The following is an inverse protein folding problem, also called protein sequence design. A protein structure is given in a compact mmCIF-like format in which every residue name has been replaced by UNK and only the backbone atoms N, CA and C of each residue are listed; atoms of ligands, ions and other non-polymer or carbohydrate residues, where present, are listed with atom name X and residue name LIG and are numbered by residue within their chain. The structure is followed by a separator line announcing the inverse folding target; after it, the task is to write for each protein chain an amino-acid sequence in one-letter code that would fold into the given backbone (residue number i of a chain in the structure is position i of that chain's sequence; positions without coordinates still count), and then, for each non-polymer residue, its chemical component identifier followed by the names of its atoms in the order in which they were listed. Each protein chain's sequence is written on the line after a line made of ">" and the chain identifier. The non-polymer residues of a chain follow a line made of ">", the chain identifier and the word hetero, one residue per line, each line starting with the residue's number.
data_IF_919096265455
#
_entry.id   IF_919096265455
#
_cell.length_a   1.000
_cell.length_b   1.000
_cell.length_c   1.000
_cell.angle_alpha   90.00
_cell.angle_beta   90.00
_cell.angle_gamma   90.00
#
_symmetry.space_group_name_H-M   'P 1'
#
loop_
_entity.id
_entity.type
_entity.pdbx_description
1 polymer ?
2 non-polymer ?
3 non-polymer ?
4 non-polymer ?
5 water ?
#
# COMPACT_ATOMS: atom_id res chain seq x y z
N UNK A 3 -19.78 4.26 24.46
CA UNK A 3 -18.36 4.57 24.34
C UNK A 3 -17.99 4.72 22.88
N UNK A 4 -16.91 5.45 22.59
CA UNK A 4 -16.39 5.49 21.24
C UNK A 4 -15.79 4.13 20.90
N UNK A 5 -15.84 3.77 19.61
CA UNK A 5 -15.20 2.56 19.09
C UNK A 5 -13.85 2.98 18.53
N UNK A 6 -12.78 2.29 18.94
CA UNK A 6 -11.45 2.61 18.42
C UNK A 6 -11.34 2.18 16.97
N UNK A 7 -10.64 2.99 16.18
CA UNK A 7 -10.36 2.66 14.78
C UNK A 7 -8.84 2.68 14.67
N UNK A 8 -8.23 1.49 14.69
CA UNK A 8 -6.79 1.34 14.68
C UNK A 8 -6.36 1.26 13.23
N UNK A 9 -5.77 2.35 12.72
CA UNK A 9 -5.39 2.45 11.32
C UNK A 9 -3.88 2.24 11.25
N UNK A 10 -3.44 1.16 10.62
CA UNK A 10 -2.04 0.78 10.67
C UNK A 10 -1.38 0.92 9.30
N UNK A 11 -0.12 1.33 9.32
CA UNK A 11 0.67 1.47 8.11
C UNK A 11 2.14 1.29 8.45
N UNK A 12 2.95 1.25 7.40
CA UNK A 12 4.38 0.95 7.57
C UNK A 12 5.12 2.06 8.32
N UNK A 13 4.78 3.31 8.03
CA UNK A 13 5.49 4.44 8.56
C UNK A 13 6.44 5.01 7.52
N UNK A 14 6.66 6.33 7.58
CA UNK A 14 7.59 7.03 6.71
C UNK A 14 8.34 8.03 7.57
N UNK A 15 9.61 8.30 7.28
CA UNK A 15 10.36 9.25 8.10
C UNK A 15 9.79 10.65 7.98
N UNK A 16 9.72 11.35 9.10
CA UNK A 16 9.15 12.69 9.11
C UNK A 16 10.17 13.73 8.68
N UNK A 17 11.38 13.63 9.19
CA UNK A 17 12.45 14.59 8.97
C UNK A 17 13.64 13.89 8.34
N UNK A 18 14.46 14.66 7.62
CA UNK A 18 15.65 14.07 7.01
C UNK A 18 16.51 13.37 8.04
N UNK A 19 16.59 13.93 9.25
CA UNK A 19 17.41 13.33 10.29
C UNK A 19 16.88 11.97 10.72
N UNK A 20 15.59 11.68 10.46
CA UNK A 20 14.99 10.42 10.87
C UNK A 20 15.40 9.25 10.00
N UNK A 21 16.04 9.50 8.85
CA UNK A 21 16.22 8.45 7.88
C UNK A 21 17.06 7.30 8.46
N UNK A 22 18.10 7.61 9.22
CA UNK A 22 18.95 6.52 9.73
C UNK A 22 18.20 5.63 10.72
N UNK A 23 17.50 6.22 11.69
CA UNK A 23 16.81 5.38 12.67
C UNK A 23 15.64 4.63 12.03
N UNK A 24 14.97 5.24 11.05
CA UNK A 24 13.92 4.56 10.31
C UNK A 24 14.46 3.31 9.61
N UNK A 25 15.56 3.46 8.87
CA UNK A 25 16.03 2.29 8.15
C UNK A 25 16.70 1.29 9.07
N UNK A 26 17.24 1.75 10.20
CA UNK A 26 17.77 0.80 11.19
C UNK A 26 16.64 -0.07 11.74
N UNK A 27 15.46 0.52 12.00
CA UNK A 27 14.32 -0.26 12.49
C UNK A 27 13.85 -1.24 11.41
N UNK A 28 13.80 -0.80 10.17
CA UNK A 28 13.37 -1.68 9.08
C UNK A 28 14.32 -2.86 8.97
N UNK A 29 15.61 -2.63 9.18
CA UNK A 29 16.63 -3.65 9.00
C UNK A 29 16.95 -4.37 10.29
N UNK A 30 15.95 -4.53 11.17
CA UNK A 30 16.08 -5.33 12.39
C UNK A 30 17.27 -4.91 13.23
N UNK A 31 17.48 -3.60 13.33
CA UNK A 31 18.53 -3.08 14.16
C UNK A 31 19.88 -2.96 13.51
N UNK A 32 20.00 -3.31 12.23
CA UNK A 32 21.30 -3.22 11.54
C UNK A 32 21.34 -1.88 10.81
N UNK A 33 22.12 -0.96 11.35
CA UNK A 33 22.21 0.38 10.81
C UNK A 33 22.69 0.33 9.36
N UNK A 34 22.07 1.09 8.47
CA UNK A 34 22.54 1.12 7.08
C UNK A 34 23.92 1.77 6.98
N UNK A 35 24.71 1.28 6.04
CA UNK A 35 26.03 1.84 5.77
C UNK A 35 25.90 3.27 5.30
N UNK A 36 27.00 4.01 5.42
CA UNK A 36 27.05 5.39 4.92
C UNK A 36 26.61 5.45 3.46
N UNK A 37 27.07 4.49 2.64
CA UNK A 37 26.72 4.49 1.23
C UNK A 37 25.23 4.23 1.01
N UNK A 38 24.68 3.30 1.79
CA UNK A 38 23.24 3.03 1.69
C UNK A 38 22.42 4.24 2.10
N UNK A 39 22.80 4.92 3.18
CA UNK A 39 22.07 6.10 3.60
C UNK A 39 22.17 7.19 2.55
N UNK A 40 23.36 7.37 1.97
CA UNK A 40 23.49 8.40 0.94
C UNK A 40 22.59 8.09 -0.25
N UNK A 41 22.51 6.81 -0.63
CA UNK A 41 21.65 6.37 -1.73
C UNK A 41 20.20 6.68 -1.44
N UNK A 42 19.74 6.31 -0.25
CA UNK A 42 18.36 6.57 0.12
C UNK A 42 18.04 8.06 0.17
N UNK A 43 18.95 8.86 0.75
CA UNK A 43 18.73 10.30 0.78
C UNK A 43 18.56 10.85 -0.62
N UNK A 44 19.38 10.35 -1.56
CA UNK A 44 19.23 10.75 -2.95
C UNK A 44 17.90 10.37 -3.55
N UNK A 45 17.36 9.21 -3.17
CA UNK A 45 16.06 8.79 -3.69
C UNK A 45 14.95 9.69 -3.17
N UNK A 46 14.96 9.99 -1.86
CA UNK A 46 14.00 10.93 -1.30
C UNK A 46 14.14 12.32 -1.93
N UNK A 47 15.36 12.75 -2.18
CA UNK A 47 15.54 14.05 -2.81
C UNK A 47 14.92 14.04 -4.20
N UNK A 48 15.10 12.94 -4.93
CA UNK A 48 14.55 12.83 -6.28
C UNK A 48 13.04 13.00 -6.32
N UNK A 49 12.33 12.57 -5.27
CA UNK A 49 10.88 12.58 -5.33
C UNK A 49 10.30 13.83 -4.69
N UNK A 50 11.14 14.80 -4.33
CA UNK A 50 10.67 16.02 -3.72
C UNK A 50 10.72 16.06 -2.20
N UNK A 51 11.42 15.14 -1.56
CA UNK A 51 11.60 15.17 -0.12
C UNK A 51 10.46 14.52 0.66
N UNK A 52 10.60 14.62 1.98
CA UNK A 52 9.80 13.82 2.93
C UNK A 52 8.48 14.47 3.32
N UNK A 53 8.36 15.79 3.23
CA UNK A 53 7.24 16.48 3.88
C UNK A 53 5.88 16.06 3.35
N UNK A 54 5.70 15.79 2.05
CA UNK A 54 4.35 15.37 1.62
C UNK A 54 3.97 13.96 2.09
N UNK A 55 4.93 13.12 2.46
CA UNK A 55 4.68 11.69 2.66
C UNK A 55 3.73 11.43 3.83
N UNK A 56 4.16 11.80 5.04
CA UNK A 56 3.39 11.44 6.24
C UNK A 56 2.01 12.04 6.22
N UNK A 57 1.85 13.19 5.53
CA UNK A 57 0.56 13.85 5.49
C UNK A 57 -0.51 12.95 4.87
N UNK A 58 -0.11 12.05 3.94
CA UNK A 58 -1.12 11.23 3.26
C UNK A 58 -1.73 10.24 4.21
N UNK A 59 -0.89 9.53 4.98
CA UNK A 59 -1.37 8.55 5.94
C UNK A 59 -2.29 9.18 6.98
N UNK A 60 -1.90 10.36 7.50
CA UNK A 60 -2.79 11.09 8.42
C UNK A 60 -4.12 11.42 7.74
N UNK A 61 -4.08 11.93 6.50
CA UNK A 61 -5.32 12.31 5.86
C UNK A 61 -6.21 11.10 5.58
N UNK A 62 -5.60 9.95 5.34
CA UNK A 62 -6.39 8.73 5.14
C UNK A 62 -7.08 8.32 6.44
N UNK A 63 -6.33 8.29 7.55
CA UNK A 63 -6.91 7.84 8.83
C UNK A 63 -8.00 8.78 9.29
N UNK A 64 -7.71 10.08 9.29
CA UNK A 64 -8.70 11.00 9.83
C UNK A 64 -9.82 11.25 8.84
N UNK A 65 -9.54 11.15 7.53
CA UNK A 65 -10.62 11.23 6.55
C UNK A 65 -11.55 10.04 6.67
N UNK A 66 -10.98 8.86 6.97
CA UNK A 66 -11.82 7.67 7.19
C UNK A 66 -12.67 7.82 8.44
N UNK A 67 -12.07 8.31 9.53
CA UNK A 67 -12.83 8.57 10.74
C UNK A 67 -14.03 9.47 10.46
N UNK A 68 -13.80 10.58 9.73
CA UNK A 68 -14.90 11.52 9.45
C UNK A 68 -15.94 10.90 8.52
N UNK A 69 -15.49 10.10 7.54
CA UNK A 69 -16.43 9.46 6.63
C UNK A 69 -17.35 8.50 7.38
N UNK A 70 -16.78 7.75 8.33
CA UNK A 70 -17.58 6.84 9.14
C UNK A 70 -18.58 7.60 10.02
N UNK A 71 -18.12 8.64 10.71
CA UNK A 71 -18.99 9.32 11.67
C UNK A 71 -20.05 10.16 10.98
N UNK A 72 -19.82 10.60 9.74
CA UNK A 72 -20.87 11.36 9.06
C UNK A 72 -21.87 10.44 8.38
N UNK A 73 -21.56 9.15 8.22
CA UNK A 73 -22.44 8.26 7.44
C UNK A 73 -23.42 7.48 8.30
N UNK A 74 -23.31 7.55 9.63
CA UNK A 74 -24.16 6.75 10.49
C UNK A 74 -24.14 7.38 11.87
N UNK A 75 -25.17 7.05 12.66
CA UNK A 75 -25.31 7.57 14.01
C UNK A 75 -25.58 6.47 15.03
N UNK A 76 -25.04 5.27 14.79
CA UNK A 76 -25.03 4.21 15.80
C UNK A 76 -23.88 4.38 16.77
N UNK A 77 -22.71 4.79 16.29
CA UNK A 77 -21.49 4.86 17.09
C UNK A 77 -20.63 6.00 16.60
N UNK A 78 -19.70 6.42 17.45
CA UNK A 78 -18.65 7.34 17.06
C UNK A 78 -17.33 6.58 17.04
N UNK A 79 -16.66 6.61 15.89
CA UNK A 79 -15.31 6.06 15.78
C UNK A 79 -14.28 7.12 16.16
N UNK A 80 -13.18 6.69 16.76
CA UNK A 80 -12.03 7.56 16.97
C UNK A 80 -10.81 6.86 16.41
N UNK A 81 -10.13 7.52 15.46
CA UNK A 81 -8.97 6.93 14.78
C UNK A 81 -7.69 7.06 15.60
N UNK A 82 -6.92 5.97 15.65
CA UNK A 82 -5.60 5.94 16.25
C UNK A 82 -4.66 5.36 15.21
N UNK A 83 -3.60 6.10 14.89
CA UNK A 83 -2.65 5.69 13.88
C UNK A 83 -1.56 4.88 14.56
N UNK A 84 -1.30 3.67 14.02
CA UNK A 84 -0.25 2.80 14.57
C UNK A 84 0.67 2.34 13.46
N UNK A 85 1.95 2.66 13.59
CA UNK A 85 2.88 2.45 12.50
C UNK A 85 3.88 1.35 12.82
N UNK A 86 4.39 0.72 11.77
CA UNK A 86 5.27 -0.42 12.00
C UNK A 86 6.67 0.02 12.40
N UNK A 87 7.18 1.14 11.85
CA UNK A 87 8.62 1.40 11.92
C UNK A 87 9.01 2.80 12.42
N UNK A 88 8.05 3.62 12.85
CA UNK A 88 8.34 4.94 13.41
C UNK A 88 7.18 5.31 14.32
N UNK A 89 7.41 6.26 15.23
CA UNK A 89 6.34 6.67 16.11
C UNK A 89 5.29 7.44 15.31
N UNK A 90 4.00 7.33 15.67
CA UNK A 90 3.49 6.48 16.76
C UNK A 90 3.46 5.02 16.34
N UNK A 91 4.12 4.16 17.11
CA UNK A 91 4.15 2.75 16.79
C UNK A 91 2.78 2.12 17.07
N UNK A 92 2.57 0.94 16.48
CA UNK A 92 1.39 0.12 16.76
C UNK A 92 1.13 0.08 18.26
N UNK A 93 2.18 -0.17 19.04
CA UNK A 93 2.03 -0.32 20.48
C UNK A 93 1.64 0.98 21.16
N UNK A 94 2.10 2.12 20.62
CA UNK A 94 1.69 3.44 21.11
C UNK A 94 0.21 3.69 20.87
N UNK A 95 -0.27 3.32 19.70
CA UNK A 95 -1.68 3.51 19.38
C UNK A 95 -2.57 2.66 20.29
N UNK A 96 -2.16 1.42 20.57
CA UNK A 96 -2.97 0.57 21.43
C UNK A 96 -2.97 1.10 22.86
N UNK A 97 -1.80 1.57 23.34
CA UNK A 97 -1.72 2.19 24.65
C UNK A 97 -2.61 3.40 24.74
N UNK A 98 -2.60 4.23 23.68
CA UNK A 98 -3.45 5.42 23.65
C UNK A 98 -4.93 5.04 23.79
N UNK A 99 -5.37 4.06 23.01
CA UNK A 99 -6.76 3.59 23.11
C UNK A 99 -7.10 3.14 24.52
N UNK A 100 -6.23 2.31 25.12
CA UNK A 100 -6.51 1.82 26.46
C UNK A 100 -6.55 2.96 27.47
N UNK A 101 -5.60 3.90 27.37
CA UNK A 101 -5.61 5.03 28.30
C UNK A 101 -6.86 5.86 28.14
N UNK A 102 -7.37 5.99 26.91
CA UNK A 102 -8.58 6.76 26.63
C UNK A 102 -9.86 6.04 27.03
N UNK A 103 -9.76 4.82 27.52
CA UNK A 103 -10.95 4.07 27.92
C UNK A 103 -11.67 3.39 26.78
N UNK A 104 -11.03 3.22 25.62
CA UNK A 104 -11.60 2.47 24.52
C UNK A 104 -11.70 1.01 24.95
N UNK A 105 -12.87 0.40 24.75
CA UNK A 105 -13.05 -1.00 25.10
C UNK A 105 -13.03 -1.92 23.90
N UNK A 106 -13.48 -1.43 22.75
CA UNK A 106 -13.62 -2.21 21.53
C UNK A 106 -13.04 -1.42 20.37
N UNK A 107 -12.31 -2.10 19.50
CA UNK A 107 -11.69 -1.43 18.36
C UNK A 107 -11.79 -2.32 17.14
N UNK A 108 -11.86 -1.69 15.98
CA UNK A 108 -11.63 -2.36 14.71
C UNK A 108 -10.30 -1.86 14.14
N UNK A 109 -9.48 -2.78 13.63
CA UNK A 109 -8.21 -2.41 13.01
C UNK A 109 -8.28 -2.66 11.51
N UNK A 110 -7.56 -1.83 10.77
CA UNK A 110 -7.43 -1.96 9.33
C UNK A 110 -6.01 -1.56 8.96
N UNK A 111 -5.40 -2.31 8.06
CA UNK A 111 -4.10 -1.98 7.50
C UNK A 111 -4.31 -1.25 6.18
N UNK A 112 -3.52 -0.20 5.95
CA UNK A 112 -3.59 0.58 4.71
C UNK A 112 -2.85 -0.15 3.57
N UNK A 113 -3.34 -1.35 3.28
CA UNK A 113 -2.88 -2.17 2.17
C UNK A 113 -3.97 -3.19 1.91
N UNK A 114 -4.40 -3.36 0.65
CA UNK A 114 -5.62 -4.16 0.38
C UNK A 114 -5.44 -5.65 0.53
N UNK A 115 -4.22 -6.17 0.53
CA UNK A 115 -3.97 -7.60 0.48
C UNK A 115 -3.45 -8.12 1.81
N UNK A 116 -3.73 -9.40 2.08
CA UNK A 116 -3.24 -10.07 3.27
C UNK A 116 -2.01 -10.88 2.94
N UNK A 117 -1.00 -10.78 3.81
CA UNK A 117 0.05 -11.77 3.84
C UNK A 117 0.29 -12.19 5.28
N UNK A 118 0.65 -13.47 5.44
CA UNK A 118 1.14 -13.94 6.73
C UNK A 118 2.45 -13.28 7.11
N UNK A 119 3.18 -12.75 6.13
CA UNK A 119 4.47 -12.14 6.43
C UNK A 119 4.32 -10.69 6.88
N UNK A 120 3.35 -9.98 6.34
CA UNK A 120 3.23 -8.53 6.56
C UNK A 120 2.02 -8.17 7.39
N UNK A 121 0.81 -8.44 6.92
CA UNK A 121 -0.40 -8.03 7.65
C UNK A 121 -0.50 -8.78 8.98
N UNK A 122 -0.19 -10.07 8.98
CA UNK A 122 -0.26 -10.80 10.24
C UNK A 122 0.67 -10.19 11.29
N UNK A 123 1.79 -9.61 10.87
CA UNK A 123 2.72 -9.00 11.83
C UNK A 123 2.10 -7.80 12.53
N UNK A 124 1.35 -6.97 11.78
CA UNK A 124 0.63 -5.86 12.39
C UNK A 124 -0.35 -6.37 13.41
N UNK A 125 -1.10 -7.41 13.03
CA UNK A 125 -2.17 -7.92 13.89
C UNK A 125 -1.59 -8.51 15.16
N UNK A 126 -0.48 -9.24 15.03
CA UNK A 126 0.17 -9.84 16.19
C UNK A 126 0.67 -8.77 17.17
N UNK A 127 1.31 -7.71 16.65
CA UNK A 127 1.77 -6.63 17.52
C UNK A 127 0.60 -5.92 18.22
N UNK A 128 -0.48 -5.65 17.48
CA UNK A 128 -1.64 -4.99 18.09
C UNK A 128 -2.26 -5.87 19.17
N UNK A 129 -2.45 -7.16 18.88
CA UNK A 129 -3.05 -8.06 19.85
C UNK A 129 -2.17 -8.23 21.07
N UNK A 130 -0.86 -8.36 20.87
CA UNK A 130 -0.01 -8.58 22.02
C UNK A 130 0.03 -7.34 22.92
N UNK A 131 0.03 -6.14 22.34
CA UNK A 131 -0.04 -4.92 23.13
C UNK A 131 -1.33 -4.86 23.94
N UNK A 132 -2.47 -5.16 23.29
CA UNK A 132 -3.75 -5.14 23.97
C UNK A 132 -3.81 -6.17 25.08
N UNK A 133 -3.31 -7.38 24.81
CA UNK A 133 -3.29 -8.43 25.84
C UNK A 133 -2.54 -7.96 27.08
N UNK A 134 -1.42 -7.24 26.89
CA UNK A 134 -0.63 -6.79 28.03
C UNK A 134 -1.36 -5.71 28.84
N UNK A 135 -2.10 -4.84 28.16
CA UNK A 135 -2.80 -3.76 28.83
C UNK A 135 -4.16 -4.16 29.38
N UNK A 136 -4.74 -5.26 28.90
CA UNK A 136 -6.08 -5.63 29.28
C UNK A 136 -7.18 -5.14 28.36
N UNK A 137 -6.81 -4.53 27.23
CA UNK A 137 -7.76 -4.04 26.26
C UNK A 137 -7.16 -2.91 25.44
N UNK A 138 -7.91 -2.39 24.47
CA UNK A 138 -9.24 -2.88 24.03
C UNK A 138 -9.22 -4.24 23.33
N UNK A 139 -10.42 -4.82 23.19
CA UNK A 139 -10.59 -5.94 22.27
C UNK A 139 -10.48 -5.42 20.84
N UNK A 140 -9.66 -6.09 20.03
CA UNK A 140 -9.33 -5.61 18.69
C UNK A 140 -9.89 -6.61 17.70
N UNK A 141 -10.81 -6.16 16.85
CA UNK A 141 -11.38 -6.99 15.78
C UNK A 141 -10.72 -6.55 14.47
N UNK A 142 -9.87 -7.43 13.92
CA UNK A 142 -8.97 -7.07 12.83
C UNK A 142 -9.63 -7.35 11.49
N UNK A 143 -9.44 -6.43 10.55
CA UNK A 143 -9.72 -6.66 9.13
C UNK A 143 -8.42 -7.11 8.48
N UNK A 144 -8.45 -8.23 7.74
CA UNK A 144 -7.22 -8.78 7.19
C UNK A 144 -6.95 -8.36 5.75
N UNK A 145 -8.01 -8.12 4.98
CA UNK A 145 -7.82 -7.67 3.61
C UNK A 145 -9.13 -7.07 3.13
N UNK A 146 -9.03 -6.37 1.98
CA UNK A 146 -10.22 -5.68 1.49
C UNK A 146 -10.16 -5.45 -0.01
N UNK A 147 -9.28 -6.15 -0.73
CA UNK A 147 -9.13 -6.00 -2.18
C UNK A 147 -10.37 -6.45 -2.93
N UNK A 148 -11.24 -7.26 -2.32
CA UNK A 148 -12.42 -7.71 -3.04
C UNK A 148 -13.55 -6.69 -3.05
N UNK A 149 -13.40 -5.58 -2.34
CA UNK A 149 -14.48 -4.60 -2.29
C UNK A 149 -14.75 -4.06 -3.68
N UNK A 150 -16.00 -4.15 -4.18
CA UNK A 150 -16.27 -3.63 -5.54
C UNK A 150 -15.84 -2.19 -5.75
N UNK A 151 -15.99 -1.34 -4.74
CA UNK A 151 -15.62 0.06 -4.91
C UNK A 151 -14.11 0.23 -5.05
N UNK A 152 -13.33 -0.67 -4.46
CA UNK A 152 -11.88 -0.62 -4.62
C UNK A 152 -11.49 -0.93 -6.05
N UNK A 153 -12.01 -2.04 -6.58
CA UNK A 153 -11.76 -2.44 -7.97
C UNK A 153 -12.24 -1.35 -8.92
N UNK A 154 -13.45 -0.82 -8.68
CA UNK A 154 -13.97 0.19 -9.59
C UNK A 154 -13.15 1.47 -9.54
N UNK A 155 -12.66 1.83 -8.35
CA UNK A 155 -11.79 3.00 -8.23
C UNK A 155 -10.59 2.87 -9.16
N UNK A 156 -9.92 1.73 -9.11
CA UNK A 156 -8.76 1.53 -9.97
C UNK A 156 -9.15 1.44 -11.44
N UNK A 157 -10.23 0.71 -11.76
CA UNK A 157 -10.63 0.64 -13.17
C UNK A 157 -10.91 2.03 -13.75
N UNK A 158 -11.62 2.88 -12.99
CA UNK A 158 -11.93 4.22 -13.48
C UNK A 158 -10.67 5.02 -13.78
N UNK A 159 -9.68 4.96 -12.88
CA UNK A 159 -8.41 5.68 -13.06
C UNK A 159 -7.64 5.16 -14.26
N UNK A 160 -7.65 3.84 -14.47
CA UNK A 160 -6.98 3.28 -15.64
C UNK A 160 -7.67 3.77 -16.90
N UNK A 161 -9.00 3.73 -16.93
CA UNK A 161 -9.74 4.13 -18.12
C UNK A 161 -9.53 5.61 -18.44
N UNK A 162 -9.42 6.44 -17.39
CA UNK A 162 -9.12 7.85 -17.63
C UNK A 162 -7.72 8.00 -18.20
N UNK A 163 -6.74 7.33 -17.59
CA UNK A 163 -5.38 7.38 -18.12
C UNK A 163 -5.32 6.88 -19.55
N UNK A 164 -6.13 5.84 -19.89
CA UNK A 164 -6.09 5.30 -21.25
C UNK A 164 -6.53 6.31 -22.31
N UNK A 165 -7.24 7.36 -21.91
CA UNK A 165 -7.57 8.39 -22.88
C UNK A 165 -6.35 9.19 -23.31
N UNK A 166 -5.25 9.13 -22.55
CA UNK A 166 -3.97 9.70 -22.94
C UNK A 166 -3.38 9.02 -24.18
N UNK A 167 -3.93 7.90 -24.61
CA UNK A 167 -3.28 7.01 -25.57
C UNK A 167 -4.03 7.07 -26.89
N UNK A 168 -3.36 7.35 -28.01
CA UNK A 168 -4.03 7.29 -29.31
C UNK A 168 -4.80 6.00 -29.49
N UNK A 169 -5.98 6.12 -30.10
CA UNK A 169 -6.83 4.95 -30.32
C UNK A 169 -6.08 3.80 -30.96
N UNK A 170 -5.26 4.08 -31.97
CA UNK A 170 -4.63 2.97 -32.69
C UNK A 170 -3.43 2.37 -31.95
N UNK A 171 -3.01 2.94 -30.83
CA UNK A 171 -1.93 2.37 -30.03
C UNK A 171 -2.46 1.67 -28.80
N UNK A 172 -3.78 1.71 -28.58
CA UNK A 172 -4.35 1.00 -27.45
C UNK A 172 -4.07 -0.50 -27.55
N UNK A 173 -4.11 -1.06 -28.77
CA UNK A 173 -3.77 -2.47 -28.91
C UNK A 173 -2.30 -2.73 -28.59
N UNK A 174 -1.47 -1.69 -28.53
CA UNK A 174 -0.07 -1.84 -28.16
C UNK A 174 0.20 -1.42 -26.72
N UNK A 175 -0.81 -1.46 -25.86
CA UNK A 175 -0.74 -1.01 -24.48
C UNK A 175 -0.90 -2.19 -23.54
N UNK A 176 -0.07 -2.22 -22.49
CA UNK A 176 -0.17 -3.25 -21.46
C UNK A 176 -0.33 -2.58 -20.10
N UNK A 177 -1.17 -3.19 -19.26
CA UNK A 177 -1.39 -2.78 -17.88
C UNK A 177 -0.51 -3.64 -17.01
N UNK A 178 0.35 -2.99 -16.21
CA UNK A 178 1.24 -3.67 -15.26
C UNK A 178 0.67 -3.50 -13.86
N UNK A 179 0.14 -4.58 -13.30
CA UNK A 179 -0.50 -4.56 -11.97
C UNK A 179 0.50 -5.09 -10.97
N UNK A 180 0.81 -4.32 -9.92
CA UNK A 180 1.90 -4.69 -9.04
C UNK A 180 1.57 -4.42 -7.58
N UNK A 181 2.41 -5.00 -6.71
CA UNK A 181 2.33 -4.81 -5.28
C UNK A 181 3.74 -4.97 -4.75
N UNK A 182 3.89 -4.70 -3.46
CA UNK A 182 5.20 -4.82 -2.84
C UNK A 182 5.61 -6.29 -2.85
N UNK A 183 6.81 -6.54 -3.32
CA UNK A 183 7.34 -7.91 -3.28
C UNK A 183 7.53 -8.34 -1.82
N UNK A 184 7.56 -9.65 -1.60
CA UNK A 184 7.83 -10.25 -0.30
C UNK A 184 8.80 -11.41 -0.52
N UNK A 185 9.44 -11.89 0.55
CA UNK A 185 10.34 -13.03 0.38
C UNK A 185 9.60 -14.21 -0.25
N UNK A 186 10.27 -14.86 -1.21
CA UNK A 186 9.64 -15.95 -1.95
C UNK A 186 9.21 -17.08 -1.04
N UNK A 187 9.81 -17.18 0.16
CA UNK A 187 9.52 -18.28 1.06
C UNK A 187 8.08 -18.26 1.60
N UNK A 188 7.36 -17.13 1.46
CA UNK A 188 5.97 -17.14 1.91
C UNK A 188 5.18 -18.23 1.19
N UNK A 189 5.61 -18.64 0.00
CA UNK A 189 4.91 -19.67 -0.78
C UNK A 189 4.99 -21.03 -0.11
N UNK A 190 6.05 -21.29 0.66
CA UNK A 190 6.13 -22.55 1.40
C UNK A 190 5.15 -22.59 2.54
N UNK A 191 4.54 -21.46 2.88
CA UNK A 191 3.54 -21.34 3.93
C UNK A 191 2.11 -21.21 3.39
N UNK A 192 1.92 -21.45 2.09
CA UNK A 192 0.59 -21.32 1.48
C UNK A 192 0.01 -19.92 1.70
N UNK A 193 0.88 -18.92 1.68
CA UNK A 193 0.45 -17.54 1.89
C UNK A 193 -0.47 -17.11 0.74
N UNK A 194 -1.63 -16.53 1.04
CA UNK A 194 -2.56 -16.12 -0.04
C UNK A 194 -2.17 -14.87 -0.80
N UNK A 195 -1.15 -14.12 -0.36
CA UNK A 195 -0.79 -12.84 -0.97
C UNK A 195 -0.61 -12.91 -2.49
N UNK A 196 0.17 -13.83 -3.05
CA UNK A 196 0.30 -13.85 -4.51
C UNK A 196 -1.02 -14.08 -5.24
N UNK A 197 -1.87 -14.98 -4.73
CA UNK A 197 -3.17 -15.20 -5.36
C UNK A 197 -4.07 -13.98 -5.23
N UNK A 198 -3.98 -13.26 -4.11
CA UNK A 198 -4.84 -12.09 -3.96
C UNK A 198 -4.46 -11.01 -4.95
N UNK A 199 -3.19 -10.90 -5.30
CA UNK A 199 -2.78 -9.91 -6.30
C UNK A 199 -3.27 -10.33 -7.68
N UNK A 200 -3.15 -11.62 -8.01
CA UNK A 200 -3.71 -12.09 -9.27
C UNK A 200 -5.21 -11.82 -9.35
N UNK A 201 -5.96 -12.12 -8.27
CA UNK A 201 -7.39 -11.85 -8.29
C UNK A 201 -7.67 -10.37 -8.51
N UNK A 202 -6.90 -9.50 -7.83
CA UNK A 202 -7.11 -8.07 -7.99
C UNK A 202 -6.89 -7.67 -9.44
N UNK A 203 -5.81 -8.15 -10.04
CA UNK A 203 -5.54 -7.84 -11.44
C UNK A 203 -6.68 -8.31 -12.34
N UNK A 204 -7.16 -9.54 -12.10
CA UNK A 204 -8.24 -10.09 -12.91
C UNK A 204 -9.52 -9.24 -12.80
N UNK A 205 -9.89 -8.85 -11.56
CA UNK A 205 -11.11 -8.07 -11.36
C UNK A 205 -10.99 -6.71 -12.02
N UNK A 206 -9.81 -6.09 -11.94
CA UNK A 206 -9.60 -4.80 -12.61
C UNK A 206 -9.61 -4.96 -14.11
N UNK A 207 -8.92 -5.98 -14.61
CA UNK A 207 -8.71 -6.10 -16.06
C UNK A 207 -10.03 -6.19 -16.81
N UNK A 208 -11.01 -6.92 -16.27
CA UNK A 208 -12.26 -7.09 -17.00
C UNK A 208 -13.08 -5.81 -17.05
N UNK A 209 -12.67 -4.76 -16.32
CA UNK A 209 -13.38 -3.48 -16.24
C UNK A 209 -12.65 -2.36 -16.97
N UNK A 210 -11.56 -2.64 -17.69
CA UNK A 210 -10.82 -1.57 -18.33
C UNK A 210 -10.69 -1.82 -19.83
N UNK A 211 -10.40 -0.74 -20.56
CA UNK A 211 -10.27 -0.82 -22.01
C UNK A 211 -8.91 -1.38 -22.43
N UNK A 212 -7.93 -1.40 -21.54
CA UNK A 212 -6.58 -1.85 -21.90
C UNK A 212 -6.63 -3.34 -22.25
N UNK A 213 -6.14 -3.76 -23.42
CA UNK A 213 -6.38 -5.15 -23.87
C UNK A 213 -5.36 -6.18 -23.41
N UNK A 214 -4.28 -5.78 -22.76
CA UNK A 214 -3.27 -6.72 -22.29
C UNK A 214 -2.88 -6.36 -20.86
N UNK A 215 -2.51 -7.35 -20.05
CA UNK A 215 -2.06 -7.06 -18.69
C UNK A 215 -1.07 -8.12 -18.23
N UNK A 216 -0.34 -7.77 -17.18
CA UNK A 216 0.66 -8.65 -16.57
C UNK A 216 0.80 -8.27 -15.10
N UNK A 217 1.17 -9.27 -14.29
CA UNK A 217 1.38 -9.07 -12.87
C UNK A 217 2.88 -8.98 -12.58
N UNK A 218 3.26 -8.03 -11.74
CA UNK A 218 4.65 -7.92 -11.32
C UNK A 218 4.76 -7.50 -9.87
N UNK A 219 6.00 -7.50 -9.38
CA UNK A 219 6.32 -7.17 -7.99
C UNK A 219 7.32 -6.04 -7.95
N UNK A 220 7.34 -5.31 -6.84
CA UNK A 220 8.30 -4.21 -6.78
C UNK A 220 8.81 -3.95 -5.38
N UNK A 221 9.87 -3.14 -5.33
CA UNK A 221 10.34 -2.56 -4.07
C UNK A 221 10.87 -3.62 -3.12
N UNK A 222 11.45 -4.70 -3.67
CA UNK A 222 12.04 -5.76 -2.85
C UNK A 222 13.02 -5.20 -1.84
N UNK A 223 13.04 -5.80 -0.66
CA UNK A 223 14.09 -5.51 0.29
C UNK A 223 15.32 -6.35 0.03
N UNK A 224 16.40 -6.03 0.74
CA UNK A 224 17.71 -6.65 0.56
C UNK A 224 17.99 -7.42 1.84
N UNK A 225 17.60 -8.69 1.81
CA UNK A 225 17.79 -9.67 2.85
C UNK A 225 18.56 -10.84 2.22
N UNK A 226 18.80 -11.88 2.97
CA UNK A 226 19.66 -12.87 2.36
C UNK A 226 19.00 -13.87 1.45
N UNK A 227 17.81 -13.57 0.93
CA UNK A 227 16.94 -14.58 0.34
C UNK A 227 16.21 -14.01 -0.87
N UNK A 228 15.72 -14.89 -1.76
CA UNK A 228 15.00 -14.41 -2.94
C UNK A 228 13.62 -13.86 -2.58
N UNK A 229 13.19 -12.88 -3.37
CA UNK A 229 11.89 -12.24 -3.20
C UNK A 229 11.02 -12.53 -4.42
N UNK A 230 9.72 -12.33 -4.24
CA UNK A 230 8.77 -12.61 -5.32
C UNK A 230 9.13 -11.84 -6.58
N UNK A 231 9.00 -12.52 -7.72
CA UNK A 231 9.24 -11.90 -9.00
C UNK A 231 8.17 -12.32 -9.99
N UNK A 232 8.16 -11.72 -11.19
CA UNK A 232 9.23 -10.81 -11.64
C UNK A 232 9.13 -9.38 -11.10
N UNK A 233 10.29 -8.73 -10.95
CA UNK A 233 10.31 -7.31 -10.63
C UNK A 233 9.82 -6.50 -11.82
N UNK A 234 9.11 -5.41 -11.53
CA UNK A 234 8.47 -4.64 -12.59
C UNK A 234 9.48 -4.15 -13.61
N UNK A 235 10.71 -3.86 -13.20
CA UNK A 235 11.70 -3.41 -14.18
C UNK A 235 12.02 -4.51 -15.16
N UNK A 236 12.23 -5.73 -14.66
CA UNK A 236 12.56 -6.85 -15.52
C UNK A 236 11.37 -7.24 -16.37
N UNK A 237 10.16 -7.19 -15.79
CA UNK A 237 8.96 -7.56 -16.52
C UNK A 237 8.71 -6.59 -17.67
N UNK A 238 8.97 -5.30 -17.45
CA UNK A 238 8.81 -4.33 -18.52
C UNK A 238 9.74 -4.68 -19.69
N UNK A 239 10.99 -5.02 -19.38
CA UNK A 239 11.96 -5.33 -20.43
C UNK A 239 11.59 -6.61 -21.16
N UNK A 240 11.07 -7.59 -20.42
CA UNK A 240 10.68 -8.86 -21.04
C UNK A 240 9.45 -8.71 -21.92
N UNK A 241 8.44 -7.97 -21.45
CA UNK A 241 7.23 -7.76 -22.23
C UNK A 241 7.53 -6.96 -23.50
N UNK A 242 8.41 -5.95 -23.40
CA UNK A 242 8.80 -5.25 -24.61
C UNK A 242 9.52 -6.20 -25.56
N UNK A 243 10.41 -7.03 -25.03
CA UNK A 243 11.14 -7.94 -25.89
C UNK A 243 10.19 -8.87 -26.65
N UNK A 244 9.16 -9.36 -25.96
CA UNK A 244 8.29 -10.34 -26.56
C UNK A 244 7.20 -9.71 -27.42
N UNK A 245 6.65 -8.58 -27.00
CA UNK A 245 5.49 -7.99 -27.65
C UNK A 245 5.69 -6.58 -28.19
N UNK A 246 6.77 -5.90 -27.83
CA UNK A 246 7.09 -4.55 -28.36
C UNK A 246 5.99 -3.54 -28.05
N UNK A 247 5.41 -3.63 -26.85
CA UNK A 247 4.39 -2.69 -26.46
C UNK A 247 4.91 -1.26 -26.56
N UNK A 248 4.03 -0.37 -26.97
CA UNK A 248 4.36 1.05 -27.05
C UNK A 248 3.95 1.85 -25.82
N UNK A 249 3.05 1.33 -24.98
CA UNK A 249 2.58 2.02 -23.79
C UNK A 249 2.53 1.03 -22.65
N UNK A 250 3.07 1.44 -21.49
CA UNK A 250 2.95 0.70 -20.24
C UNK A 250 2.18 1.54 -19.24
N UNK A 251 1.08 1.00 -18.70
CA UNK A 251 0.34 1.68 -17.66
C UNK A 251 0.61 0.93 -16.36
N UNK A 252 1.20 1.62 -15.38
CA UNK A 252 1.57 1.00 -14.11
C UNK A 252 0.52 1.33 -13.05
N UNK A 253 -0.12 0.30 -12.51
CA UNK A 253 -1.01 0.45 -11.35
C UNK A 253 -0.47 -0.37 -10.19
N UNK A 254 0.26 0.24 -9.25
CA UNK A 254 0.81 -0.47 -8.09
C UNK A 254 -0.27 -0.60 -7.04
N UNK A 255 -1.25 -1.46 -7.33
CA UNK A 255 -2.47 -1.53 -6.53
C UNK A 255 -2.25 -2.05 -5.11
N UNK A 256 -1.09 -2.67 -4.82
CA UNK A 256 -0.76 -3.04 -3.46
C UNK A 256 -0.53 -1.86 -2.56
N UNK A 257 -0.25 -0.69 -3.13
CA UNK A 257 0.03 0.54 -2.42
C UNK A 257 -1.17 1.48 -2.46
N UNK A 258 -1.28 2.35 -1.44
CA UNK A 258 -2.41 3.27 -1.37
C UNK A 258 -1.97 4.72 -1.42
N UNK A 259 -0.67 5.00 -1.47
CA UNK A 259 -0.19 6.36 -1.36
C UNK A 259 0.98 6.59 -2.30
N UNK A 260 1.20 7.85 -2.63
CA UNK A 260 2.37 8.26 -3.40
C UNK A 260 3.54 8.45 -2.44
N UNK A 261 4.15 7.32 -2.06
CA UNK A 261 5.32 7.31 -1.21
C UNK A 261 6.54 6.93 -2.06
N UNK A 262 7.64 6.57 -1.41
CA UNK A 262 8.88 6.34 -2.16
C UNK A 262 8.74 5.18 -3.12
N UNK A 263 7.98 4.15 -2.73
CA UNK A 263 7.86 2.97 -3.59
C UNK A 263 7.17 3.28 -4.91
N UNK A 264 6.26 4.24 -4.95
CA UNK A 264 5.62 4.63 -6.20
C UNK A 264 6.39 5.76 -6.88
N UNK A 265 6.72 6.84 -6.16
CA UNK A 265 7.33 7.99 -6.82
C UNK A 265 8.74 7.68 -7.30
N UNK A 266 9.43 6.75 -6.65
CA UNK A 266 10.75 6.36 -7.15
C UNK A 266 10.72 5.03 -7.89
N UNK A 267 10.19 3.97 -7.27
CA UNK A 267 10.36 2.66 -7.91
C UNK A 267 9.50 2.55 -9.18
N UNK A 268 8.40 3.32 -9.29
CA UNK A 268 7.67 3.36 -10.55
C UNK A 268 8.08 4.57 -11.38
N UNK A 269 7.85 5.78 -10.86
CA UNK A 269 7.96 6.98 -11.68
C UNK A 269 9.39 7.27 -12.12
N UNK A 270 10.38 6.79 -11.36
CA UNK A 270 11.77 6.84 -11.84
C UNK A 270 12.20 5.52 -12.46
N UNK A 271 12.20 4.42 -11.68
CA UNK A 271 12.88 3.20 -12.13
C UNK A 271 12.17 2.54 -13.29
N UNK A 272 10.82 2.52 -13.28
CA UNK A 272 10.11 1.92 -14.41
C UNK A 272 10.17 2.83 -15.64
N UNK A 273 10.15 4.14 -15.43
CA UNK A 273 10.23 5.04 -16.58
C UNK A 273 11.63 5.01 -17.22
N UNK A 274 12.66 4.70 -16.43
CA UNK A 274 13.98 4.47 -17.02
C UNK A 274 13.89 3.36 -18.04
N UNK A 275 13.15 2.30 -17.73
CA UNK A 275 13.07 1.16 -18.62
C UNK A 275 12.19 1.49 -19.82
N UNK A 276 11.02 2.10 -19.60
CA UNK A 276 10.20 2.43 -20.75
C UNK A 276 10.92 3.42 -21.66
N UNK A 277 11.67 4.36 -21.09
CA UNK A 277 12.51 5.25 -21.91
C UNK A 277 13.51 4.45 -22.72
N UNK A 278 14.14 3.46 -22.08
CA UNK A 278 15.20 2.73 -22.77
C UNK A 278 14.66 1.94 -23.95
N UNK A 279 13.40 1.50 -23.90
CA UNK A 279 12.86 0.72 -25.01
C UNK A 279 12.00 1.55 -25.95
N UNK A 280 11.92 2.86 -25.75
CA UNK A 280 11.17 3.69 -26.67
C UNK A 280 9.67 3.71 -26.45
N UNK A 281 9.19 3.25 -25.30
CA UNK A 281 7.76 3.22 -25.03
C UNK A 281 7.36 4.38 -24.11
N UNK A 282 6.06 4.62 -24.02
CA UNK A 282 5.53 5.69 -23.19
C UNK A 282 5.13 5.16 -21.82
N UNK A 283 5.39 5.97 -20.80
CA UNK A 283 5.13 5.65 -19.39
C UNK A 283 3.84 6.33 -18.93
N UNK A 284 2.97 5.57 -18.25
CA UNK A 284 1.77 6.14 -17.65
C UNK A 284 1.57 5.54 -16.28
N UNK A 285 1.12 6.34 -15.32
CA UNK A 285 0.85 5.82 -13.98
C UNK A 285 -0.29 6.65 -13.40
N UNK A 286 -1.47 6.09 -13.18
CA UNK A 286 -2.62 6.89 -12.70
C UNK A 286 -2.34 7.42 -11.31
N UNK A 287 -3.05 8.48 -10.88
CA UNK A 287 -2.91 8.96 -9.50
C UNK A 287 -3.18 7.85 -8.49
N UNK A 288 -2.38 7.82 -7.42
CA UNK A 288 -2.65 6.87 -6.35
C UNK A 288 -3.90 7.31 -5.58
N UNK A 289 -4.49 6.39 -4.82
CA UNK A 289 -5.69 6.74 -4.03
C UNK A 289 -5.48 7.90 -3.06
N UNK A 290 -4.35 7.94 -2.34
CA UNK A 290 -4.01 8.99 -1.37
C UNK A 290 -5.23 9.17 -0.48
N UNK A 291 -5.72 10.40 -0.27
CA UNK A 291 -6.91 10.61 0.54
C UNK A 291 -8.08 11.10 -0.31
N UNK A 292 -8.15 10.64 -1.56
CA UNK A 292 -9.25 11.01 -2.44
C UNK A 292 -10.58 10.58 -1.81
N UNK A 293 -11.64 11.39 -1.92
CA UNK A 293 -12.93 10.97 -1.36
C UNK A 293 -13.40 9.62 -1.84
N UNK A 294 -13.14 9.25 -3.11
CA UNK A 294 -13.55 7.94 -3.57
C UNK A 294 -12.86 6.83 -2.76
N UNK A 295 -11.59 7.03 -2.39
CA UNK A 295 -10.87 6.02 -1.61
C UNK A 295 -11.31 6.02 -0.16
N UNK A 296 -11.56 7.19 0.40
CA UNK A 296 -12.09 7.24 1.77
C UNK A 296 -13.42 6.49 1.83
N UNK A 297 -14.22 6.57 0.77
CA UNK A 297 -15.47 5.83 0.73
C UNK A 297 -15.24 4.32 0.62
N UNK A 298 -14.22 3.89 -0.12
CA UNK A 298 -13.82 2.48 -0.08
C UNK A 298 -13.54 2.03 1.34
N UNK A 299 -12.67 2.76 2.05
CA UNK A 299 -12.31 2.35 3.40
C UNK A 299 -13.51 2.42 4.34
N UNK A 300 -14.37 3.44 4.17
CA UNK A 300 -15.56 3.54 5.01
C UNK A 300 -16.42 2.30 4.84
N UNK A 301 -16.59 1.87 3.59
CA UNK A 301 -17.40 0.68 3.29
C UNK A 301 -16.81 -0.57 3.97
N UNK A 302 -15.48 -0.73 3.89
CA UNK A 302 -14.79 -1.85 4.51
C UNK A 302 -15.03 -1.87 6.02
N UNK A 303 -14.79 -0.74 6.68
CA UNK A 303 -14.84 -0.74 8.13
C UNK A 303 -16.27 -0.89 8.61
N UNK A 304 -17.20 -0.22 7.93
CA UNK A 304 -18.60 -0.30 8.37
C UNK A 304 -19.19 -1.69 8.11
N UNK A 305 -18.73 -2.35 7.04
CA UNK A 305 -19.16 -3.73 6.82
C UNK A 305 -18.69 -4.62 7.96
N UNK A 306 -17.47 -4.37 8.46
CA UNK A 306 -16.94 -5.17 9.56
C UNK A 306 -17.69 -4.88 10.85
N UNK A 307 -17.93 -3.60 11.14
CA UNK A 307 -18.71 -3.27 12.32
C UNK A 307 -20.10 -3.89 12.23
N UNK A 308 -20.74 -3.76 11.06
CA UNK A 308 -22.10 -4.30 10.88
C UNK A 308 -22.14 -5.79 11.11
N UNK A 309 -21.18 -6.53 10.54
CA UNK A 309 -21.14 -7.98 10.74
C UNK A 309 -20.95 -8.35 12.20
N UNK A 310 -20.22 -7.51 12.95
CA UNK A 310 -20.00 -7.79 14.36
C UNK A 310 -21.23 -7.47 15.19
N UNK A 311 -21.98 -6.45 14.82
CA UNK A 311 -22.99 -5.87 15.71
C UNK A 311 -24.43 -6.03 15.25
N UNK A 312 -24.69 -6.07 13.94
CA UNK A 312 -26.07 -6.01 13.45
C UNK A 312 -26.74 -7.38 13.35
X LIG B 1 1.85 10.53 10.46
X LIG B 1 1.23 9.75 9.42
X LIG B 1 1.14 10.16 11.75
X LIG B 1 1.54 8.94 12.22
X LIG B 1 1.44 11.30 12.75
X LIG B 1 0.64 11.05 13.89
X LIG C 1 6.27 1.29 2.42
X LIG C 1 5.97 0.01 1.92
X LIG C 1 4.94 2.00 2.83
X LIG C 1 5.13 3.34 3.22
X LIG C 1 3.96 1.83 1.63
X LIG C 1 3.88 3.07 0.98
X LIG D 1 -2.97 8.89 17.69
X LIG D 1 -3.04 8.60 16.30
X LIG D 1 -2.20 7.76 18.46
X LIG D 1 -1.80 6.68 17.70
X LIG D 1 -1.01 8.48 19.16
X LIG D 1 -0.29 7.49 19.82
X LIG E 1 16.99 13.64 2.31
X LIG E 1 17.95 13.61 3.36
X LIG E 1 17.17 14.99 1.57
X LIG E 1 18.43 15.09 0.96
X LIG E 1 16.03 15.08 0.51
X LIG E 1 14.84 14.64 1.11
X LIG F 1 7.67 -4.51 3.60
X LIG F 1 8.09 -5.84 3.63
X LIG F 1 6.11 -4.42 3.85
X LIG F 1 5.38 -4.93 2.79
X LIG F 1 5.83 -5.16 5.23
X LIG F 1 4.65 -4.60 5.83
X LIG G 1 12.19 -7.42 5.54
X LIG G 1 11.88 -8.36 6.51
X LIG G 1 13.28 -6.51 6.16
X LIG G 1 14.37 -7.24 6.57
X LIG G 1 13.62 -5.46 5.08
X LIG G 1 12.42 -4.94 4.65
X LIG H 1 26.55 -1.25 8.55
X LIG H 1 26.15 -1.95 9.69
X LIG H 1 28.08 -1.41 8.44
X LIG H 1 28.45 -2.74 8.35
X LIG H 1 28.49 -0.59 7.18
X LIG H 1 28.91 -1.52 6.21
X LIG I 1 9.67 -5.25 7.45
X LIG I 1 10.12 -4.38 6.28
X LIG I 1 8.98 -6.50 6.95
X LIG I 1 8.65 -4.50 8.30
X LIG I 1 10.90 -5.61 8.26
X LIG J 1 10.79 -0.93 1.90
X LIG J 1 11.78 0.01 1.23
X LIG J 1 9.41 -0.73 1.34
X LIG J 1 10.78 -0.65 3.39
X LIG J 1 11.25 -2.35 1.67
X LIG K 1 8.72 -15.47 -7.82
X LIG L 1 -5.57 -13.79 11.62
#
# INVERSE_FOLDING_TARGET
>A
MTKKVGLLVMAYGTPYKDEDIERYYTDIRHGHKPSEEMIADLRGRYHAIGGLSPLAKITEAQAYGLEKALNDSQDEVEFKAYIGLKHIEPFIEDAVEAMHKDGIEEAISIVLAPHYSSFSVEAYNKRAKEAADKLGGPRINAINDWYKQPKFIQMWADRINETAKQIPADELLDTVLIVSAHSLPEKIKQHNDPYPNQLQETADFIFEKVVVPHYALGWQSEGKTGEPWLGPDVQDLTRELYGREKYKHFIYTPVGFVAEHLEVLYDNDYECKVVTDEVGAAYHRPPMPNSDPEFLEVLRTVVWEKYSNLEH
>B hetero
1 GOL C1 O1 C2 O2 C3 O3
>C hetero
1 GOL C1 O1 C2 O2 C3 O3
>D hetero
1 GOL C1 O1 C2 O2 C3 O3
>E hetero
1 GOL C1 O1 C2 O2 C3 O3
>F hetero
1 GOL C1 O1 C2 O2 C3 O3
>G hetero
1 GOL C1 O1 C2 O2 C3 O3
>H hetero
1 GOL C1 O1 C2 O2 C3 O3
>I hetero
1 PO4 P O1 O2 O3 O4
>J hetero
1 PO4 P O1 O2 O3 O4
>K hetero
1 K K
>L hetero
1 K K
#
